data_IF_418766012955
#
_entry.id   IF_418766012955
#
_cell.length_a   1.000
_cell.length_b   1.000
_cell.length_c   1.000
_cell.angle_alpha   90.00
_cell.angle_beta   90.00
_cell.angle_gamma   90.00
#
_symmetry.space_group_name_H-M   'P 1'
#
loop_
_entity.id
_entity.type
_entity.pdbx_description
1 polymer ?
#
# COMPACT_ATOMS: atom_id res chain seq x y z
N UNK A 1 -11.59 14.09 3.96
CA UNK A 1 -12.73 12.85 4.22
C UNK A 1 -11.69 11.42 4.63
N UNK A 2 -12.56 11.19 6.14
CA UNK A 2 -11.34 10.03 6.73
C UNK A 2 -11.89 8.68 6.55
N UNK A 3 -11.13 7.62 5.93
CA UNK A 3 -10.98 6.41 5.53
C UNK A 3 -12.00 5.42 6.60
N UNK A 4 -11.69 6.28 7.97
CA UNK A 4 -12.71 5.36 8.88
C UNK A 4 -14.77 5.93 9.10
N UNK A 5 -14.77 6.70 8.02
CA UNK A 5 -16.21 7.66 8.08
C UNK A 5 -16.49 8.10 9.97
N UNK A 6 -17.67 8.31 9.81
CA UNK A 6 -17.85 8.56 11.38
C UNK A 6 -17.75 7.60 12.64
N UNK A 7 -17.87 6.31 11.98
CA UNK A 7 -17.16 5.44 13.25
C UNK A 7 -16.07 5.31 14.53
N UNK A 8 -15.73 5.23 15.51
CA UNK A 8 -14.65 5.28 16.30
C UNK A 8 -13.62 5.00 15.57
N UNK A 9 -11.90 4.95 16.04
CA UNK A 9 -11.75 4.31 15.51
C UNK A 9 -11.31 2.81 16.00
N UNK A 10 -11.61 2.04 17.17
CA UNK A 10 -11.85 0.88 17.85
C UNK A 10 -12.10 0.09 16.82
N UNK A 11 -13.87 0.88 16.33
CA UNK A 11 -14.89 0.23 15.41
C UNK A 11 -14.14 -0.05 14.11
N UNK A 12 -13.85 1.37 13.79
CA UNK A 12 -12.62 0.75 12.13
C UNK A 12 -11.15 -0.64 12.88
N UNK A 13 -10.76 -0.26 13.54
CA UNK A 13 -9.47 -1.69 13.96
C UNK A 13 -10.61 -2.65 13.95
N UNK A 14 -11.63 -3.11 14.64
CA UNK A 14 -11.92 -4.18 14.71
C UNK A 14 -12.73 -4.97 13.25
N UNK A 15 -13.42 -3.76 12.53
CA UNK A 15 -13.74 -3.97 11.11
C UNK A 15 -12.63 -4.90 10.42
N UNK A 16 -11.16 -3.76 10.29
CA UNK A 16 -10.13 -4.12 9.70
C UNK A 16 -9.65 -5.33 9.78
N UNK A 17 -9.48 -6.07 11.58
CA UNK A 17 -8.59 -6.39 11.88
C UNK A 17 -7.17 -6.22 12.39
N UNK A 18 -7.31 -4.54 12.34
CA UNK A 18 -5.94 -4.33 12.69
C UNK A 18 -5.87 -3.37 14.27
N UNK A 19 -5.32 -3.52 14.97
CA UNK A 19 -5.23 -3.10 16.11
C UNK A 19 -5.33 -1.26 15.87
N UNK A 20 -6.17 -0.85 16.68
CA UNK A 20 -7.16 0.18 17.10
C UNK A 20 -5.51 1.57 17.56
N UNK A 21 -5.14 0.78 18.22
CA UNK A 21 -4.06 2.03 18.62
C UNK A 21 -2.72 1.96 17.49
N UNK A 22 -2.61 1.15 16.87
CA UNK A 22 -1.78 1.03 15.35
C UNK A 22 -2.50 2.41 14.36
N UNK A 23 -3.83 2.12 14.60
CA UNK A 23 -4.44 2.92 13.26
C UNK A 23 -4.46 4.54 13.88
N UNK A 24 -4.35 4.90 15.27
CA UNK A 24 -4.62 5.78 15.96
C UNK A 24 -3.04 6.42 16.26
N UNK A 25 -2.20 5.96 15.84
CA UNK A 25 -0.51 6.64 15.89
C UNK A 25 -0.73 6.63 13.99
N UNK A 26 -1.07 6.25 13.24
CA UNK A 26 -1.04 6.23 12.13
C UNK A 26 -1.49 7.75 11.35
N UNK A 27 -2.91 7.94 12.21
CA UNK A 27 -3.64 8.80 11.64
C UNK A 27 -3.23 10.27 12.21
N UNK A 28 -2.13 9.71 13.46
CA UNK A 28 -1.47 10.98 14.06
C UNK A 28 0.16 11.34 13.43
N UNK A 29 0.51 10.43 12.50
CA UNK A 29 1.82 11.07 11.84
C UNK A 29 2.70 10.31 12.73
N UNK A 30 2.59 9.57 13.82
CA UNK A 30 3.21 8.87 14.88
C UNK A 30 4.25 7.38 14.65
N UNK A 31 4.19 7.20 13.30
CA UNK A 31 4.57 5.97 12.75
C UNK A 31 6.05 6.08 11.30
N UNK A 32 7.10 5.74 12.20
CA UNK A 32 8.43 6.09 10.97
C UNK A 32 8.14 5.73 9.84
N UNK A 33 7.63 4.51 10.18
CA UNK A 33 7.44 3.85 8.51
C UNK A 33 6.15 3.30 8.08
N UNK A 34 6.20 3.53 6.82
CA UNK A 34 4.92 2.97 5.97
C UNK A 34 3.63 1.99 6.48
N UNK A 35 2.79 1.60 6.35
CA UNK A 35 2.13 0.28 7.58
C UNK A 35 2.01 -0.16 6.07
N UNK A 36 2.68 -1.85 5.96
CA UNK A 36 2.43 -2.45 5.03
C UNK A 36 1.72 -2.70 4.59
N UNK A 37 1.61 -3.02 2.97
CA UNK A 37 0.31 -3.36 2.12
C UNK A 37 -0.76 -3.87 2.60
N UNK A 38 -0.29 -5.02 3.45
CA UNK A 38 -1.59 -6.06 3.77
C UNK A 38 -2.41 -5.23 4.99
N UNK A 39 -1.68 -4.51 5.58
CA UNK A 39 -2.59 -3.39 6.98
C UNK A 39 -3.12 -2.58 5.89
N UNK A 40 -2.59 -1.91 4.80
CA UNK A 40 -3.23 -1.37 3.95
C UNK A 40 -4.76 -1.73 3.20
N UNK A 41 -4.33 -3.00 2.70
CA UNK A 41 -5.63 -3.70 2.17
C UNK A 41 -6.30 -3.78 2.83
N UNK A 42 -6.29 -4.23 3.51
CA UNK A 42 -7.27 -4.81 5.37
C UNK A 42 -7.91 -2.90 5.42
N UNK A 43 -7.22 -2.20 5.76
CA UNK A 43 -7.95 -1.12 6.04
C UNK A 43 -8.83 -0.56 4.51
N UNK A 44 -8.37 -0.55 3.34
CA UNK A 44 -8.82 -0.25 2.29
C UNK A 44 -10.20 -0.70 2.15
N UNK A 45 -10.24 -2.33 2.32
CA UNK A 45 -11.34 -3.09 2.52
C UNK A 45 -12.74 -3.04 3.16
N UNK A 46 -12.99 -2.21 4.13
CA UNK A 46 -13.03 -1.71 5.22
C UNK A 46 -13.98 0.04 5.23
N UNK A 47 -12.97 0.48 4.25
CA UNK A 47 -13.07 1.98 3.91
C UNK A 47 -14.23 2.53 3.63
N UNK A 48 -14.79 3.59 4.26
CA UNK A 48 -15.64 4.61 3.87
C UNK A 48 -15.63 5.91 3.24
N UNK A 49 -16.38 6.52 2.59
CA UNK A 49 -15.80 7.59 1.94
C UNK A 49 -15.29 7.53 0.28
N UNK A 50 -15.74 6.61 -0.06
CA UNK A 50 -14.73 6.16 -1.76
C UNK A 50 -13.14 6.10 -1.46
N UNK A 51 -12.66 6.09 -0.40
CA UNK A 51 -11.36 5.50 0.18
C UNK A 51 -10.74 4.57 -0.46
N UNK A 52 -10.15 4.40 -1.84
CA UNK A 52 -9.84 3.29 -2.23
C UNK A 52 -8.14 2.51 -1.83
N UNK A 53 -8.49 1.53 -2.21
CA UNK A 53 -6.85 0.84 -1.57
C UNK A 53 -5.49 1.57 -2.27
N UNK A 54 -5.62 2.20 -3.59
CA UNK A 54 -5.01 3.10 -4.27
C UNK A 54 -4.96 4.07 -3.43
N UNK A 55 -5.36 4.84 -3.24
CA UNK A 55 -5.37 6.35 -2.12
C UNK A 55 -4.49 6.09 -1.14
N UNK A 56 -4.22 4.95 -0.84
CA UNK A 56 -3.97 4.41 0.85
C UNK A 56 -2.24 3.88 0.60
N UNK A 57 -2.35 3.04 -0.63
CA UNK A 57 -1.18 3.08 -1.41
C UNK A 57 -0.16 4.02 -1.30
N UNK A 58 -1.15 4.57 -2.15
CA UNK A 58 -0.15 6.44 -2.59
C UNK A 58 0.14 7.03 -1.40
N UNK A 59 -0.48 7.02 -0.24
CA UNK A 59 -0.48 8.08 0.96
C UNK A 59 0.83 7.49 1.66
N UNK A 60 0.93 5.88 1.40
CA UNK A 60 1.92 5.36 2.07
C UNK A 60 3.44 5.41 1.48
N UNK A 61 3.31 5.87 0.24
CA UNK A 61 4.53 6.18 -0.50
C UNK A 61 4.68 4.73 -1.32
N UNK A 62 4.16 3.69 -2.07
CA UNK A 62 4.72 2.13 -2.69
C UNK A 62 3.91 2.94 -3.92
N UNK A 63 3.33 3.57 -4.58
CA UNK A 63 2.78 4.24 -5.70
C UNK A 63 3.09 5.81 -6.12
N UNK A 64 4.07 5.91 -6.93
CA UNK A 64 4.14 7.36 -6.92
C UNK A 64 3.36 7.86 -7.87
N UNK A 65 2.76 8.84 -7.27
CA UNK A 65 2.32 10.06 -8.39
C UNK A 65 3.11 10.62 -8.82
N UNK A 66 2.80 10.66 -10.75
CA UNK A 66 4.06 10.96 -11.36
C UNK A 66 3.49 12.57 -11.28
N UNK A 67 4.76 13.70 -10.60
CA UNK A 67 4.19 15.09 -10.40
C UNK A 67 4.56 15.37 -12.01
N UNK A 68 3.69 15.69 -12.35
CA UNK A 68 3.00 16.42 -13.53
C UNK A 68 1.64 16.73 -13.39
N UNK A 69 0.82 17.65 -13.92
CA UNK A 69 0.21 18.42 -14.16
C UNK A 69 -1.47 17.88 -13.10
N UNK A 70 -2.08 19.39 -13.02
CA UNK A 70 -3.28 19.52 -12.70
C UNK A 70 -4.48 18.30 -12.82
N UNK A 71 -5.31 18.09 -11.92
CA UNK A 71 -6.61 17.49 -11.66
C UNK A 71 -7.90 17.69 -12.80
N UNK A 72 -7.31 17.26 -13.63
CA UNK A 72 -8.50 16.18 -14.26
C UNK A 72 -8.30 14.92 -14.11
N UNK A 73 -9.30 14.18 -13.82
CA UNK A 73 -9.39 12.62 -13.23
C UNK A 73 -8.39 11.55 -13.94
N UNK A 74 -7.30 11.67 -13.50
CA UNK A 74 -6.38 10.87 -13.71
C UNK A 74 -6.96 9.39 -13.20
N UNK A 75 -7.54 7.88 -14.26
CA UNK A 75 -8.00 7.10 -13.80
C UNK A 75 -6.54 6.28 -13.91
N UNK A 76 -6.74 6.45 -12.46
CA UNK A 76 -5.33 5.55 -12.04
C UNK A 76 -5.43 4.19 -11.80
N UNK A 77 -6.52 3.46 -11.99
CA UNK A 77 -7.20 2.21 -11.74
C UNK A 77 -6.53 1.64 -12.87
N UNK A 78 -5.50 1.99 -13.74
CA UNK A 78 -4.89 1.38 -14.85
C UNK A 78 -3.26 1.42 -14.76
N UNK A 79 -3.28 2.11 -13.75
CA UNK A 79 -1.70 2.05 -13.48
C UNK A 79 -0.99 0.74 -13.16
N UNK A 80 0.48 0.30 -14.23
CA UNK A 80 1.28 -1.03 -14.39
C UNK A 80 1.65 -0.95 -12.65
N UNK A 81 1.68 -0.35 -11.97
CA UNK A 81 2.24 -0.16 -10.33
C UNK A 81 1.11 -0.59 -10.09
N UNK A 82 0.02 -0.14 -9.70
CA UNK A 82 -0.69 -0.95 -9.13
C UNK A 82 -1.17 -2.36 -9.10
N UNK A 83 -1.31 -2.58 -10.54
CA UNK A 83 -1.43 -4.34 -11.34
C UNK A 83 -0.58 -5.22 -10.87
N UNK A 84 1.08 -4.49 -10.52
CA UNK A 84 2.15 -5.24 -10.05
C UNK A 84 1.29 -5.63 -8.83
N UNK A 85 1.69 -4.50 -7.94
CA UNK A 85 1.17 -4.33 -6.42
C UNK A 85 0.15 -5.78 -5.87
N UNK A 86 -1.06 -5.67 -6.80
CA UNK A 86 -2.28 -6.74 -6.76
C UNK A 86 -1.38 -8.25 -6.74
N UNK A 87 -0.48 -8.17 -7.78
CA UNK A 87 0.45 -9.85 -8.25
C UNK A 87 1.06 -9.78 -7.11
N UNK A 88 1.70 -9.19 -6.23
CA UNK A 88 2.63 -9.26 -5.05
C UNK A 88 2.05 -9.91 -4.04
N UNK A 89 0.78 -9.23 -4.14
CA UNK A 89 -0.45 -9.75 -2.39
C UNK A 89 -0.70 -10.88 -2.98
N UNK A 90 -1.66 -11.04 -4.21
CA UNK A 90 -1.93 -12.72 -4.31
C UNK A 90 -0.65 -13.42 -4.78
N UNK A 91 0.14 -13.16 -4.97
CA UNK A 91 1.40 -14.52 -4.97
C UNK A 91 1.82 -14.47 -3.71
N UNK A 92 2.07 -13.52 -2.72
CA UNK A 92 2.39 -13.60 -1.24
C UNK A 92 1.49 -14.40 -0.72
N UNK A 93 0.05 -14.20 -0.79
CA UNK A 93 -1.10 -15.10 -0.43
C UNK A 93 -0.73 -16.37 -1.01
N UNK A 94 -0.66 -16.72 -2.06
CA UNK A 94 -0.21 -18.29 -2.29
C UNK A 94 0.56 -19.00 -1.72
N UNK A 95 1.90 -18.12 -1.60
CA UNK A 95 2.85 -19.19 -0.79
C UNK A 95 3.13 -18.77 0.76
N UNK A 96 2.25 -18.35 1.41
CA UNK A 96 1.70 -17.75 2.41
C UNK A 96 3.05 -16.98 3.25
N UNK A 97 3.39 -16.33 2.39
CA UNK A 97 4.96 -15.10 2.58
C UNK A 97 4.17 -13.91 2.94
N UNK A 98 4.72 -13.30 3.31
CA UNK A 98 4.44 -11.68 4.07
C UNK A 98 4.44 -10.91 2.98
N UNK A 99 3.13 -10.15 2.27
CA UNK A 99 3.93 -9.15 1.04
C UNK A 99 5.01 -8.20 0.91
N UNK A 100 5.06 -7.96 2.51
CA UNK A 100 6.32 -7.16 2.52
C UNK A 100 7.75 -7.72 2.16
N UNK A 101 7.40 -9.04 2.91
CA UNK A 101 8.56 -9.86 2.21
C UNK A 101 8.49 -10.51 0.51
N UNK A 102 7.82 -10.60 0.11
CA UNK A 102 7.67 -10.70 -1.33
C UNK A 102 8.05 -9.41 -1.80
N UNK A 103 7.69 -7.96 -1.22
CA UNK A 103 8.01 -6.98 -1.92
C UNK A 103 9.53 -7.00 -1.79
N UNK A 104 10.26 -6.71 -0.62
CA UNK A 104 12.11 -6.89 -0.16
C UNK A 104 12.80 -8.04 -1.61
N UNK A 105 11.68 -9.05 -1.76
CA UNK A 105 12.70 -10.05 -2.62
C UNK A 105 12.50 -9.28 -3.82
N UNK A 106 10.99 -8.90 -4.36
CA UNK A 106 11.27 -8.20 -6.38
C UNK A 106 12.02 -6.89 -6.23
N UNK A 107 12.06 -6.32 -4.71
CA UNK A 107 13.13 -5.34 -4.79
C UNK A 107 14.39 -5.85 -4.73
N UNK A 108 14.94 -6.82 -4.19
CA UNK A 108 16.48 -6.97 -3.92
C UNK A 108 16.70 -8.21 -5.54
N UNK A 109 15.56 -9.03 -5.94
CA UNK A 109 16.14 -9.39 -7.39
C UNK A 109 16.19 -8.78 -8.16
N UNK A 110 15.32 -7.14 -8.25
CA UNK A 110 15.69 -5.93 -9.38
C UNK A 110 16.76 -5.51 -9.06
N UNK A 111 17.42 -5.26 -8.12
CA UNK A 111 19.00 -5.00 -7.22
C UNK A 111 20.04 -5.68 -8.02
N UNK A 112 19.66 -6.56 -7.39
CA UNK A 112 20.72 -8.03 -8.03
C UNK A 112 20.67 -7.53 -10.01
N UNK A 113 19.85 -7.41 -10.50
CA UNK A 113 20.07 -7.48 -11.53
C UNK A 113 20.28 -6.23 -12.20
N UNK A 114 20.25 -5.21 -11.78
CA UNK A 114 20.51 -3.99 -11.91
C UNK A 114 21.91 -3.99 -11.75
N UNK A 115 22.41 -4.72 -10.88
CA UNK A 115 23.99 -4.42 -10.56
C UNK A 115 24.87 -5.44 -11.56
N UNK A 116 23.55 -6.66 -11.72
CA UNK A 116 24.55 -7.32 -12.96
C UNK A 116 24.51 -6.35 -14.30
N UNK A 117 23.62 -5.87 -15.02
CA UNK A 117 23.71 -5.18 -15.91
C UNK A 117 25.08 -4.09 -15.40
N UNK A 118 25.93 -3.70 -14.87
CA UNK A 118 26.93 -2.91 -14.47
C UNK A 118 27.83 -3.36 -14.84
N UNK A 119 27.68 -4.24 -14.51
CA UNK A 119 29.70 -5.09 -15.16
C UNK A 119 29.57 -5.41 -16.31
N UNK A 120 29.00 -5.80 -17.26
CA UNK A 120 28.88 -5.73 -18.84
C UNK A 120 29.05 -4.73 -19.78
N UNK A 121 29.85 -3.28 -19.10
CA UNK A 121 30.15 -2.00 -19.62
C UNK A 121 31.30 -1.74 -19.54
#
# INVERSE_FOLDING_TARGET
>A
MLAKGDRSINRFGNDAGVDPGYISRLLRGLVNNAPGAMVIKKLADVAWNGVSIHDLLTAAGYIDLLPDKKTDYIDLSQSEQFQQWQRVIEEAARYNISPEDALAFITSLGQSMARMKKDDS
#
